data_IF_837631000947
#
_entry.id   IF_837631000947
#
_cell.length_a   1.000
_cell.length_b   1.000
_cell.length_c   1.000
_cell.angle_alpha   90.00
_cell.angle_beta   90.00
_cell.angle_gamma   90.00
#
_symmetry.space_group_name_H-M   'P 1'
#
loop_
_entity.id
_entity.type
_entity.pdbx_description
1 polymer ?
#
# COMPACT_ATOMS: atom_id res chain seq x y z
N UNK A 1 -7.67 -9.95 24.75
CA UNK A 1 -6.43 -9.37 23.83
C UNK A 1 -5.31 -9.78 22.99
N UNK A 2 -6.06 -10.30 22.04
CA UNK A 2 -4.78 -11.66 21.11
C UNK A 2 -5.22 -12.00 19.48
N UNK A 3 -5.69 -11.22 18.89
CA UNK A 3 -5.92 -11.08 17.72
C UNK A 3 -5.15 -10.23 16.67
N UNK A 4 -4.78 -9.06 17.39
CA UNK A 4 -3.92 -8.19 16.18
C UNK A 4 -2.72 -8.43 15.71
N UNK A 5 -1.78 -9.48 16.30
CA UNK A 5 -0.59 -9.66 16.23
C UNK A 5 -0.53 -10.86 15.27
N UNK A 6 -1.68 -11.63 15.30
CA UNK A 6 -1.31 -12.80 13.96
C UNK A 6 -2.08 -12.13 12.72
N UNK A 7 -2.30 -11.04 12.23
CA UNK A 7 -2.42 -10.74 11.15
C UNK A 7 -1.69 -9.72 10.55
N UNK A 8 -0.75 -8.98 11.65
CA UNK A 8 0.48 -8.60 11.13
C UNK A 8 1.51 -9.53 10.52
N UNK A 9 1.81 -10.24 11.43
CA UNK A 9 2.42 -11.33 11.04
C UNK A 9 2.16 -12.22 9.49
N UNK A 10 0.63 -11.83 9.59
CA UNK A 10 0.28 -12.43 7.88
C UNK A 10 0.75 -11.38 6.75
N UNK A 11 0.59 -10.15 7.27
CA UNK A 11 0.57 -8.98 6.01
C UNK A 11 2.25 -9.25 5.83
N UNK A 12 2.79 -9.52 6.85
CA UNK A 12 4.35 -9.19 6.92
C UNK A 12 4.81 -10.25 5.54
N UNK A 13 4.27 -11.70 5.93
CA UNK A 13 4.63 -12.80 5.24
C UNK A 13 4.29 -12.99 3.12
N UNK A 14 2.97 -12.29 3.39
CA UNK A 14 2.10 -11.75 2.41
C UNK A 14 3.04 -10.66 1.19
N UNK A 15 3.31 -9.52 1.92
CA UNK A 15 4.77 -8.84 1.65
C UNK A 15 5.75 -8.86 1.03
N UNK A 16 6.63 -10.09 2.55
CA UNK A 16 7.53 -10.59 1.70
C UNK A 16 7.82 -11.63 0.53
N UNK A 17 6.12 -12.13 0.19
CA UNK A 17 6.08 -12.88 -1.18
C UNK A 17 6.33 -12.17 -2.24
N UNK A 18 5.60 -10.26 -2.14
CA UNK A 18 5.22 -9.74 -2.81
C UNK A 18 6.25 -8.82 -3.02
N UNK A 19 7.81 -8.58 -2.38
CA UNK A 19 8.99 -8.38 -2.52
C UNK A 19 9.54 -9.14 -3.31
N UNK A 20 9.60 -10.82 -2.95
CA UNK A 20 10.63 -11.72 -3.85
C UNK A 20 9.80 -12.13 -5.08
N UNK A 21 8.68 -11.90 -5.53
CA UNK A 21 7.92 -12.43 -6.41
C UNK A 21 7.00 -11.38 -7.71
N UNK A 22 6.65 -10.66 -6.46
CA UNK A 22 5.63 -9.93 -7.12
C UNK A 22 6.11 -8.05 -7.65
N UNK A 23 5.49 -7.39 -8.51
CA UNK A 23 5.53 -6.24 -9.00
C UNK A 23 4.93 -5.48 -8.13
N UNK A 24 5.91 -4.60 -7.14
CA UNK A 24 5.85 -3.92 -6.82
C UNK A 24 6.10 -2.18 -6.95
N UNK A 25 5.67 -0.91 -6.55
CA UNK A 25 6.39 0.07 -6.98
C UNK A 25 6.47 0.68 -5.44
N UNK A 26 7.34 1.43 -5.17
CA UNK A 26 7.43 2.54 -4.80
C UNK A 26 7.26 3.87 -4.86
N UNK A 27 7.49 4.74 -3.89
CA UNK A 27 7.62 6.09 -3.82
C UNK A 27 5.81 7.09 -4.30
N UNK A 28 6.30 8.07 -3.44
CA UNK A 28 4.63 8.68 -3.92
C UNK A 28 4.38 9.01 -5.68
N UNK A 29 5.26 10.14 -6.07
CA UNK A 29 5.04 10.05 -7.92
C UNK A 29 5.06 9.14 -8.66
N UNK A 30 5.19 7.58 -7.83
CA UNK A 30 5.15 6.26 -8.77
C UNK A 30 4.26 5.96 -8.74
N UNK A 31 3.37 5.81 -7.05
CA UNK A 31 2.23 5.80 -6.99
C UNK A 31 1.15 6.43 -7.51
N UNK A 32 1.18 8.11 -7.58
CA UNK A 32 0.31 8.15 -7.94
C UNK A 32 0.14 8.16 -9.66
N UNK A 33 1.15 7.69 -10.45
CA UNK A 33 1.15 7.37 -12.03
C UNK A 33 0.51 6.05 -12.06
N UNK A 34 0.78 5.08 -11.26
CA UNK A 34 -0.29 4.12 -11.29
C UNK A 34 -1.36 3.92 -10.71
N UNK A 35 -1.88 4.59 -9.64
CA UNK A 35 -2.99 5.13 -9.58
C UNK A 35 -3.81 5.82 -10.87
N UNK A 36 -3.10 7.15 -11.34
CA UNK A 36 -3.56 7.46 -12.52
C UNK A 36 -4.43 6.44 -13.55
N UNK A 37 -2.87 5.88 -13.89
CA UNK A 37 -3.11 4.48 -14.93
C UNK A 37 -4.41 3.19 -14.44
N UNK A 38 -4.73 3.29 -13.20
CA UNK A 38 -5.50 2.58 -12.60
C UNK A 38 -5.26 0.94 -12.69
N UNK A 39 -3.62 1.12 -12.36
CA UNK A 39 -2.54 -0.26 -12.39
C UNK A 39 -2.32 -1.41 -10.52
N UNK A 40 -2.66 -0.69 -9.88
CA UNK A 40 -2.56 -0.83 -8.75
C UNK A 40 -3.90 -1.55 -8.08
N UNK A 41 -3.80 -2.12 -7.47
CA UNK A 41 -4.97 -3.17 -6.67
C UNK A 41 -4.85 -2.76 -5.52
N UNK A 42 -3.76 -2.77 -4.59
CA UNK A 42 -3.57 -2.98 -3.23
C UNK A 42 -2.57 -1.36 -2.71
N UNK A 43 -3.03 -0.58 -2.14
CA UNK A 43 -1.79 0.90 -1.42
C UNK A 43 -1.86 0.20 -0.36
N UNK A 44 -0.12 0.79 0.27
CA UNK A 44 0.24 0.48 1.76
C UNK A 44 0.66 1.77 1.98
N UNK A 45 -0.10 2.20 3.04
CA UNK A 45 -0.03 3.76 3.49
C UNK A 45 0.99 3.66 4.81
N UNK A 46 2.42 3.88 5.27
CA UNK A 46 2.92 4.07 6.60
C UNK A 46 2.16 4.91 7.27
N UNK A 47 2.01 4.80 8.41
CA UNK A 47 1.63 5.39 9.67
C UNK A 47 2.59 7.35 9.95
N UNK A 48 3.88 7.13 9.32
CA UNK A 48 5.09 8.29 9.01
C UNK A 48 4.49 8.90 7.94
N UNK A 49 3.60 8.87 7.51
CA UNK A 49 3.26 9.42 5.94
C UNK A 49 2.87 10.64 6.58
N UNK A 50 2.92 11.84 5.83
CA UNK A 50 2.27 13.49 6.70
C UNK A 50 0.85 13.51 5.80
N UNK A 51 -0.32 13.87 6.73
CA UNK A 51 -1.42 13.73 6.96
C UNK A 51 -1.76 14.13 5.31
N UNK A 52 -1.53 15.33 4.73
CA UNK A 52 -2.08 16.45 3.58
C UNK A 52 -1.67 14.85 2.71
N UNK A 53 -0.18 14.45 2.06
CA UNK A 53 0.01 13.45 1.59
C UNK A 53 -1.21 11.83 1.67
N UNK A 54 -1.41 11.77 2.47
CA UNK A 54 -2.30 10.48 3.17
C UNK A 54 -3.68 10.40 2.79
N UNK A 55 -3.83 12.06 3.37
CA UNK A 55 -5.16 11.89 2.59
C UNK A 55 -5.46 12.02 0.94
N UNK A 56 -4.54 12.74 0.45
CA UNK A 56 -3.91 12.69 -0.90
C UNK A 56 -4.08 10.88 -1.82
N UNK A 57 -3.44 10.46 -1.46
CA UNK A 57 -3.58 9.02 -1.80
C UNK A 57 -4.83 8.32 -1.64
N UNK A 58 -5.38 8.35 0.00
CA UNK A 58 -6.76 7.81 -0.04
C UNK A 58 -7.73 8.09 -0.85
N UNK A 59 -7.65 9.63 -1.79
CA UNK A 59 -8.82 10.54 -2.31
C UNK A 59 -8.61 9.40 -3.74
N UNK A 60 -7.30 9.77 -4.07
CA UNK A 60 -7.37 9.06 -5.80
C UNK A 60 -7.40 7.69 -5.67
N UNK A 61 -7.63 6.46 -4.61
CA UNK A 61 -7.76 5.10 -4.31
C UNK A 61 -8.60 5.00 -3.97
N UNK A 62 -9.60 6.34 -3.58
CA UNK A 62 -11.20 5.86 -3.91
C UNK A 62 -11.40 6.55 -5.20
N UNK A 63 -11.38 7.34 -5.64
CA UNK A 63 -11.37 7.22 -7.33
C UNK A 63 -11.39 6.48 -7.87
N UNK A 64 -10.50 5.69 -7.97
CA UNK A 64 -9.70 4.11 -8.97
C UNK A 64 -10.18 2.87 -7.86
N UNK A 65 -11.05 3.15 -6.82
CA UNK A 65 -12.02 1.85 -6.37
C UNK A 65 -10.62 1.02 -5.81
N UNK A 66 -9.43 1.59 -5.50
CA UNK A 66 -8.09 0.28 -5.28
C UNK A 66 -8.35 0.29 -3.84
N UNK A 67 -7.76 -1.05 -3.05
CA UNK A 67 -7.64 -1.37 -1.71
C UNK A 67 -6.58 -0.60 -0.96
N UNK A 68 -6.83 0.17 0.28
CA UNK A 68 -6.06 0.88 1.04
C UNK A 68 -5.80 0.38 2.36
N UNK A 69 -4.27 -0.29 2.42
CA UNK A 69 -4.35 -0.42 4.12
C UNK A 69 -3.06 0.26 4.77
N UNK A 70 -3.29 0.55 5.83
CA UNK A 70 -2.77 1.29 6.74
C UNK A 70 -1.97 0.28 7.32
N UNK A 71 -0.45 0.26 7.12
CA UNK A 71 1.20 -0.39 7.43
C UNK A 71 1.27 0.23 8.63
N UNK A 72 1.51 -0.49 9.98
CA UNK A 72 1.80 0.10 10.66
C UNK A 72 3.43 0.10 11.12
N UNK A 73 4.28 -0.29 10.27
CA UNK A 73 5.59 -0.66 10.22
C UNK A 73 6.26 0.51 8.93
N UNK A 74 7.55 0.17 9.19
CA UNK A 74 8.77 1.52 8.89
C UNK A 74 8.49 1.52 7.30
N UNK A 75 7.68 2.39 6.63
CA UNK A 75 8.39 3.17 5.53
C UNK A 75 7.98 2.13 3.98
N UNK A 76 7.33 1.99 3.69
CA UNK A 76 7.01 1.59 2.28
C UNK A 76 5.48 1.89 1.74
N UNK A 77 5.34 2.42 0.39
CA UNK A 77 4.02 2.48 0.03
C UNK A 77 4.48 1.85 -0.99
N UNK A 78 3.58 0.33 -1.03
CA UNK A 78 3.58 -0.40 -2.24
C UNK A 78 2.27 -0.32 -3.14
N UNK A 79 2.28 0.31 -4.12
CA UNK A 79 1.54 -0.50 -5.09
C UNK A 79 1.60 -1.99 -5.07
N UNK A 80 1.11 -3.13 -5.29
CA UNK A 80 0.91 -4.00 -5.64
C UNK A 80 -0.24 -3.96 -7.22
N UNK A 81 0.87 -4.41 -8.28
CA UNK A 81 0.56 -3.84 -9.29
C UNK A 81 0.82 -4.90 -10.40
N UNK A 82 0.19 -6.44 -10.16
CA UNK A 82 0.03 -7.70 -11.19
C UNK A 82 -0.87 -7.53 -11.98
N UNK A 83 -0.59 -7.81 -13.19
CA UNK A 83 -1.11 -8.11 -13.95
C UNK A 83 -2.60 -8.65 -14.32
#
# INVERSE_FOLDING_TARGET
MGMQNKIYESINNRLALVMKSGKYTLGYKTVLKTLRNSKGKLILISYICPPLRKSEIEHYAMLTKVGVHHYNGNTFLLTSSNF
#
